data_IF_152828561395
#
_entry.id   IF_152828561395
#
_cell.length_a   1.000
_cell.length_b   1.000
_cell.length_c   1.000
_cell.angle_alpha   90.00
_cell.angle_beta   90.00
_cell.angle_gamma   90.00
#
_symmetry.space_group_name_H-M   'P 1'
#
loop_
_entity.id
_entity.type
_entity.pdbx_description
1 polymer ?
#
# COMPACT_ATOMS: atom_id res chain seq x y z
N UNK A 1 -10.78 -12.16 -13.79
CA UNK A 1 -10.01 -13.81 -13.42
C UNK A 1 -8.72 -14.37 -13.61
N UNK A 2 -8.50 -13.85 -15.25
CA UNK A 2 -7.45 -14.13 -16.30
C UNK A 2 -6.06 -12.84 -15.40
N UNK A 3 -6.18 -12.04 -15.15
CA UNK A 3 -5.48 -10.65 -14.97
C UNK A 3 -5.34 -10.59 -13.84
N UNK A 4 -5.88 -11.53 -12.61
CA UNK A 4 -5.50 -11.32 -11.46
C UNK A 4 -4.48 -13.10 -11.00
N UNK A 5 -4.55 -13.77 -11.87
CA UNK A 5 -3.70 -14.84 -11.92
C UNK A 5 -2.26 -14.28 -12.17
N UNK A 6 -2.34 -14.04 -13.25
CA UNK A 6 -1.20 -13.40 -14.00
C UNK A 6 -0.18 -12.33 -13.31
N UNK A 7 -1.33 -11.40 -12.49
CA UNK A 7 -0.33 -10.14 -11.43
C UNK A 7 0.29 -11.53 -10.10
N UNK A 8 -0.65 -12.09 -9.69
CA UNK A 8 0.15 -13.36 -8.71
C UNK A 8 1.11 -13.78 -9.33
N UNK A 9 1.57 -14.50 -10.58
CA UNK A 9 3.04 -15.22 -10.58
C UNK A 9 3.97 -13.96 -11.00
N UNK A 10 3.57 -12.57 -11.64
CA UNK A 10 4.67 -11.72 -11.46
C UNK A 10 5.27 -11.30 -9.96
N UNK A 11 4.06 -11.49 -9.05
CA UNK A 11 4.77 -11.34 -7.57
C UNK A 11 5.15 -12.16 -7.09
N UNK A 12 4.80 -13.37 -7.22
CA UNK A 12 5.65 -14.32 -6.93
C UNK A 12 6.95 -14.99 -7.70
N UNK A 13 7.42 -14.34 -8.79
CA UNK A 13 8.72 -13.95 -9.57
C UNK A 13 9.34 -12.82 -9.01
N UNK A 14 9.08 -11.77 -8.68
CA UNK A 14 9.05 -10.51 -8.26
C UNK A 14 9.79 -10.85 -6.42
N UNK A 15 9.02 -11.70 -5.63
CA UNK A 15 9.49 -11.74 -4.55
C UNK A 15 11.07 -12.48 -4.66
N UNK A 16 11.02 -14.21 -5.47
CA UNK A 16 11.65 -14.84 -5.66
C UNK A 16 12.84 -13.75 -5.88
N UNK A 17 12.95 -13.19 -6.94
CA UNK A 17 14.18 -12.76 -7.07
C UNK A 17 14.91 -11.68 -6.28
N UNK A 18 14.01 -11.14 -5.28
CA UNK A 18 14.32 -10.06 -4.25
C UNK A 18 14.66 -10.93 -2.97
N UNK A 19 14.16 -11.97 -2.90
CA UNK A 19 14.81 -13.16 -2.00
C UNK A 19 16.56 -13.76 -2.94
N UNK A 20 16.31 -14.19 -3.67
CA UNK A 20 17.90 -14.59 -4.72
C UNK A 20 18.80 -13.78 -4.48
N UNK A 21 18.57 -12.17 -4.33
CA UNK A 21 19.87 -11.25 -4.49
C UNK A 21 20.14 -11.20 -3.31
N UNK A 22 19.11 -10.75 -2.43
CA UNK A 22 19.36 -10.96 -1.02
C UNK A 22 20.35 -12.33 -0.61
N UNK A 23 20.04 -13.12 -0.89
CA UNK A 23 21.14 -14.61 -0.66
C UNK A 23 22.28 -14.34 -1.09
N UNK A 24 22.49 -14.12 -2.40
CA UNK A 24 23.81 -14.01 -3.34
C UNK A 24 24.56 -12.82 -2.29
N UNK A 25 23.77 -12.21 -2.21
CA UNK A 25 24.71 -10.67 -1.39
C UNK A 25 25.86 -11.59 0.16
N UNK A 26 25.01 -12.35 0.95
CA UNK A 26 25.44 -12.97 2.06
C UNK A 26 26.17 -13.93 1.43
N UNK A 27 26.36 -14.41 0.62
CA UNK A 27 27.22 -15.67 0.24
C UNK A 27 28.02 -15.46 -0.23
N UNK A 28 28.72 -13.85 -1.05
CA UNK A 28 29.20 -13.35 -1.72
C UNK A 28 30.14 -12.47 -0.72
N UNK A 29 29.91 -12.51 0.64
CA UNK A 29 30.40 -11.49 1.35
C UNK A 29 29.94 -10.20 1.32
N UNK A 30 29.28 -9.52 0.73
CA UNK A 30 28.79 -8.21 0.40
C UNK A 30 27.99 -7.45 1.55
N UNK A 31 26.64 -8.30 2.19
CA UNK A 31 26.45 -8.33 3.55
C UNK A 31 26.09 -9.18 4.46
N UNK A 32 26.50 -8.98 5.87
CA UNK A 32 26.65 -9.72 6.72
C UNK A 32 25.25 -10.46 7.47
N UNK A 33 23.93 -10.11 6.41
CA UNK A 33 22.82 -10.16 6.73
C UNK A 33 21.69 -10.23 5.89
N UNK A 34 20.45 -11.12 5.82
CA UNK A 34 19.64 -10.65 4.75
C UNK A 34 18.71 -9.60 5.22
N UNK A 35 18.80 -8.65 6.10
CA UNK A 35 18.35 -6.83 6.69
C UNK A 35 17.56 -7.20 7.78
N UNK A 36 17.23 -6.19 8.18
CA UNK A 36 16.42 -6.13 9.05
C UNK A 36 14.48 -5.75 9.09
N UNK A 37 14.33 -4.80 7.46
CA UNK A 37 13.45 -4.97 7.25
C UNK A 37 12.05 -5.85 6.78
N UNK A 38 11.00 -5.58 6.76
CA UNK A 38 10.00 -7.02 6.74
C UNK A 38 10.16 -8.29 5.87
N UNK A 39 10.72 -7.94 4.28
CA UNK A 39 11.38 -8.99 3.66
C UNK A 39 12.57 -9.37 4.29
N UNK A 40 13.75 -9.19 4.99
CA UNK A 40 14.63 -9.27 5.67
C UNK A 40 14.43 -10.00 6.57
N UNK A 41 13.00 -10.54 7.22
CA UNK A 41 12.92 -10.97 8.73
C UNK A 41 12.18 -12.03 8.11
N UNK A 42 11.01 -11.75 6.69
CA UNK A 42 10.57 -13.29 6.36
C UNK A 42 12.40 -14.05 5.43
N UNK A 43 13.31 -13.50 5.39
CA UNK A 43 14.41 -14.08 4.69
C UNK A 43 14.80 -15.17 5.64
N UNK A 44 15.23 -14.08 7.00
CA UNK A 44 15.39 -15.06 8.05
C UNK A 44 14.59 -16.34 8.76
N UNK A 45 13.35 -15.77 8.71
CA UNK A 45 12.52 -17.23 9.06
C UNK A 45 12.76 -18.16 7.85
N UNK A 46 12.63 -17.73 6.68
CA UNK A 46 12.91 -18.90 5.63
C UNK A 46 14.23 -20.15 5.71
N UNK A 47 15.22 -19.21 6.44
CA UNK A 47 16.67 -20.04 6.67
C UNK A 47 16.34 -20.27 8.19
N UNK A 48 15.37 -20.31 8.70
CA UNK A 48 15.91 -20.58 10.59
C UNK A 48 16.63 -22.02 10.29
N UNK A 49 17.18 -22.39 11.73
CA UNK A 49 17.55 -23.60 12.11
C UNK A 49 15.92 -24.69 12.92
N UNK A 50 15.08 -23.34 13.60
CA UNK A 50 13.89 -24.54 13.91
C UNK A 50 13.11 -24.76 12.63
N UNK A 51 13.16 -25.80 12.97
CA UNK A 51 12.00 -26.04 11.91
C UNK A 51 10.37 -25.45 12.26
N UNK A 52 10.11 -25.43 13.41
CA UNK A 52 9.07 -24.46 14.26
C UNK A 52 8.70 -23.47 13.98
N UNK A 53 10.02 -22.48 13.46
CA UNK A 53 9.70 -21.11 13.31
C UNK A 53 10.14 -21.23 11.68
N UNK A 54 10.52 -22.03 10.66
CA UNK A 54 11.30 -22.04 9.17
C UNK A 54 9.84 -22.03 8.51
N UNK A 55 9.78 -20.42 7.71
CA UNK A 55 8.98 -20.50 6.55
C UNK A 55 8.87 -21.67 5.34
N UNK A 56 8.11 -21.96 4.69
CA UNK A 56 8.39 -22.91 3.53
C UNK A 56 8.09 -21.28 2.44
N UNK A 57 8.76 -21.78 1.19
CA UNK A 57 8.85 -20.74 0.12
C UNK A 57 7.69 -20.03 -0.06
N UNK A 58 6.50 -21.21 -0.16
CA UNK A 58 5.12 -20.22 -0.57
C UNK A 58 4.49 -19.58 0.67
N UNK A 59 4.86 -20.30 1.96
CA UNK A 59 4.74 -18.50 3.01
C UNK A 59 5.50 -17.45 2.89
N UNK A 60 6.15 -17.78 2.64
CA UNK A 60 6.92 -16.05 2.69
C UNK A 60 6.11 -15.37 0.78
N UNK A 61 6.18 -16.26 0.24
CA UNK A 61 5.30 -15.78 -0.63
C UNK A 61 4.07 -14.82 -0.61
N UNK A 62 3.39 -15.59 -0.09
CA UNK A 62 1.63 -15.79 0.52
C UNK A 62 1.64 -14.42 1.50
N UNK A 63 2.62 -14.30 2.56
CA UNK A 63 2.98 -12.98 3.52
C UNK A 63 3.52 -12.04 2.60
N UNK A 64 4.36 -11.99 1.70
CA UNK A 64 4.49 -10.99 0.67
C UNK A 64 3.50 -10.18 0.14
N UNK A 65 2.53 -11.13 -1.01
CA UNK A 65 1.39 -11.09 -1.80
C UNK A 65 0.25 -10.32 -0.62
N UNK A 66 0.07 -11.45 0.71
CA UNK A 66 -0.81 -10.22 1.51
C UNK A 66 -0.79 -8.99 1.79
N UNK A 67 0.85 -8.51 2.53
CA UNK A 67 1.55 -7.38 2.59
C UNK A 67 1.08 -6.35 1.23
N UNK A 68 1.06 -6.44 0.26
CA UNK A 68 0.97 -6.03 -1.00
C UNK A 68 -0.41 -5.18 -1.17
N UNK A 69 -1.68 -6.87 -1.53
CA UNK A 69 -2.64 -6.53 -1.66
C UNK A 69 -3.40 -5.92 -0.74
N UNK A 70 -3.15 -5.87 0.68
CA UNK A 70 -4.06 -5.57 1.65
C UNK A 70 -3.29 -3.73 1.91
N UNK A 71 -2.06 -3.57 0.79
CA UNK A 71 -1.71 -2.04 1.46
C UNK A 71 -2.11 -1.19 0.06
N UNK A 72 -2.04 -2.27 -1.14
CA UNK A 72 -2.20 -1.41 -2.38
C UNK A 72 -4.15 -1.22 -2.30
N UNK A 73 -4.82 -1.86 -2.34
CA UNK A 73 -6.27 -0.84 -2.75
C UNK A 73 -6.97 -0.06 -1.44
N UNK A 74 -6.34 -0.57 -0.55
CA UNK A 74 -6.36 0.83 0.91
C UNK A 74 -5.46 2.12 0.38
N UNK A 75 -4.41 1.84 -0.15
CA UNK A 75 -3.94 3.30 -0.43
C UNK A 75 -4.08 3.94 -1.71
N UNK A 76 -5.06 2.94 -2.86
CA UNK A 76 -5.21 3.66 -3.82
C UNK A 76 -6.42 4.36 -3.68
N UNK A 77 -7.62 3.35 -2.46
CA UNK A 77 -8.76 4.27 -2.36
C UNK A 77 -8.84 5.49 -1.39
N UNK A 78 -7.62 5.82 -0.63
CA UNK A 78 -7.55 6.97 0.07
C UNK A 78 -6.73 7.97 -0.90
N UNK A 79 -6.49 7.57 -1.87
CA UNK A 79 -6.00 8.49 -3.49
C UNK A 79 -6.59 9.10 -4.18
N UNK A 80 -7.66 8.11 -4.35
CA UNK A 80 -8.33 8.85 -5.12
C UNK A 80 -9.30 9.34 -4.44
N UNK A 81 -9.69 9.24 -3.35
CA UNK A 81 -10.77 10.58 -2.53
C UNK A 81 -10.00 11.32 -2.10
N UNK A 82 -8.53 11.01 -1.87
CA UNK A 82 -7.67 12.82 -1.45
C UNK A 82 -7.85 13.52 -2.92
N UNK A 83 -7.28 13.03 -3.62
CA UNK A 83 -7.62 13.82 -5.27
C UNK A 83 -9.08 14.35 -5.55
N UNK A 84 -9.71 13.66 -5.17
CA UNK A 84 -11.37 14.10 -5.84
C UNK A 84 -11.81 15.23 -4.64
N UNK A 85 -11.15 14.69 -3.16
CA UNK A 85 -11.38 16.47 -2.26
C UNK A 85 -10.79 17.86 -2.36
N UNK A 86 -9.22 17.39 -2.60
CA UNK A 86 -8.69 18.55 -3.45
C UNK A 86 -9.34 18.92 -4.67
N UNK A 87 -10.05 18.52 -5.41
CA UNK A 87 -10.22 18.98 -6.68
C UNK A 87 -11.68 20.21 -6.52
N UNK A 88 -12.33 19.50 -5.20
CA UNK A 88 -13.94 20.06 -5.45
C UNK A 88 -13.17 21.16 -3.61
N UNK A 89 -12.41 21.07 -2.84
CA UNK A 89 -11.97 22.23 -2.08
C UNK A 89 -10.68 23.25 -2.59
N UNK A 90 -10.92 23.66 -3.67
CA UNK A 90 -10.05 24.49 -4.43
C UNK A 90 -8.89 25.31 -3.71
N UNK A 91 -9.90 26.30 -2.22
CA UNK A 91 -8.82 26.93 -1.25
C UNK A 91 -7.47 25.52 -0.46
N UNK A 92 -8.07 25.25 -0.19
CA UNK A 92 -7.05 23.75 0.57
C UNK A 92 -6.15 23.39 -0.39
N UNK A 93 -6.50 22.69 -1.90
CA UNK A 93 -5.64 23.08 -2.69
C UNK A 93 -4.48 23.79 -3.09
N UNK A 94 -4.96 24.86 -2.88
CA UNK A 94 -4.16 26.00 -3.31
C UNK A 94 -2.46 26.40 -2.51
N UNK A 95 -3.51 26.34 -0.52
CA UNK A 95 -2.74 25.98 -0.40
C UNK A 95 -2.09 25.33 0.70
N UNK A 96 -2.15 23.91 -0.19
CA UNK A 96 -0.92 22.77 0.23
C UNK A 96 -0.33 23.16 -0.97
N UNK A 97 -0.98 23.60 -2.17
CA UNK A 97 0.55 23.72 -3.16
C UNK A 97 1.43 24.61 -3.05
N UNK A 98 0.74 25.95 -2.42
CA UNK A 98 1.66 27.01 -2.09
C UNK A 98 2.88 26.08 -1.12
N UNK A 99 2.46 25.52 0.34
CA UNK A 99 3.14 25.00 1.59
C UNK A 99 4.36 23.96 0.92
N UNK A 100 3.84 23.58 -0.37
CA UNK A 100 4.83 22.22 -1.04
C UNK A 100 6.24 23.09 -1.87
N UNK A 101 5.47 24.10 -2.52
CA UNK A 101 6.49 24.74 -3.58
C UNK A 101 7.15 25.87 -2.37
N UNK A 102 6.93 26.40 -1.42
CA UNK A 102 7.35 26.80 -0.19
C UNK A 102 8.59 26.09 0.55
N UNK A 103 8.47 25.32 0.88
CA UNK A 103 9.28 24.01 1.50
C UNK A 103 10.26 23.28 0.47
N UNK A 104 10.19 22.58 -0.34
CA UNK A 104 10.55 22.04 -1.72
C UNK A 104 11.06 22.68 -2.80
N UNK A 105 10.35 23.98 -3.14
CA UNK A 105 10.78 24.73 -4.39
C UNK A 105 10.59 23.55 -5.55
N UNK A 106 11.72 23.33 -6.49
CA UNK A 106 12.06 22.28 -7.62
C UNK A 106 12.41 22.02 -7.54
N UNK A 107 13.00 20.99 -5.72
CA UNK A 107 13.56 19.67 -5.78
C UNK A 107 12.90 18.87 -5.38
N UNK A 108 13.02 17.72 -5.14
CA UNK A 108 12.33 16.29 -4.84
C UNK A 108 12.23 16.74 -3.16
N UNK A 109 11.26 15.65 -2.74
CA UNK A 109 10.90 15.68 -1.12
C UNK A 109 12.01 15.25 -0.63
N UNK A 110 12.42 15.65 0.67
CA UNK A 110 13.57 15.24 1.43
C UNK A 110 12.52 14.43 2.63
N UNK A 111 12.99 13.71 3.49
CA UNK A 111 11.96 13.06 4.80
C UNK A 111 11.85 14.28 5.86
N UNK A 112 12.34 15.62 5.99
CA UNK A 112 13.00 16.51 6.73
C UNK A 112 11.85 17.45 6.61
N UNK A 113 11.90 17.44 5.20
CA UNK A 113 10.60 18.82 4.52
C UNK A 113 9.14 18.31 4.96
N UNK A 114 9.44 16.82 4.73
CA UNK A 114 8.05 15.98 4.60
C UNK A 114 7.15 16.50 5.92
N UNK A 115 7.98 16.34 6.88
CA UNK A 115 7.58 16.33 8.41
C UNK A 115 7.38 17.78 8.50
N UNK A 116 7.26 18.93 7.64
CA UNK A 116 7.02 20.09 7.88
C UNK A 116 5.87 20.57 7.23
N UNK A 117 5.29 20.16 6.61
CA UNK A 117 3.60 20.19 5.66
C UNK A 117 2.39 20.15 6.50
N UNK A 118 2.24 21.39 7.21
CA UNK A 118 1.49 21.38 8.15
C UNK A 118 0.35 21.51 7.53
N UNK A 119 -0.08 22.04 6.33
CA UNK A 119 -1.28 22.36 5.99
C UNK A 119 -2.02 20.59 5.11
N UNK A 120 -0.88 20.30 4.78
CA UNK A 120 -1.40 18.70 4.11
C UNK A 120 -1.60 17.98 5.31
N UNK A 121 -0.98 17.87 6.44
CA UNK A 121 -1.28 17.15 7.71
C UNK A 121 -2.59 17.66 8.18
N UNK A 122 -2.86 18.90 8.20
CA UNK A 122 -4.32 19.51 8.49
C UNK A 122 -5.36 18.82 7.45
N UNK A 123 -5.15 18.91 6.34
CA UNK A 123 -5.86 18.73 5.06
C UNK A 123 -6.56 16.96 5.64
N UNK A 124 -5.07 16.14 5.74
CA UNK A 124 -5.35 14.62 5.61
C UNK A 124 -5.95 14.42 6.85
N UNK A 125 -6.42 15.37 7.95
CA UNK A 125 -7.02 15.27 9.27
C UNK A 125 -8.69 15.75 8.88
N UNK A 126 -8.52 16.49 8.10
CA UNK A 126 -10.03 17.29 8.55
C UNK A 126 -10.92 16.46 6.98
N UNK A 127 -10.13 15.86 6.18
CA UNK A 127 -10.72 15.05 4.75
C UNK A 127 -10.80 13.64 5.35
N UNK A 128 -9.89 13.27 5.74
CA UNK A 128 -10.37 11.47 6.36
C UNK A 128 -11.15 10.76 6.87
N UNK A 129 -12.61 11.83 7.57
CA UNK A 129 -13.74 11.16 8.18
C UNK A 129 -14.47 11.41 6.79
N UNK A 130 -14.61 12.42 5.93
CA UNK A 130 -15.46 12.48 4.97
C UNK A 130 -14.77 11.22 3.88
N UNK A 131 -13.76 11.08 3.39
CA UNK A 131 -13.40 9.85 2.81
C UNK A 131 -14.00 8.60 3.32
N UNK A 132 -13.85 8.55 4.36
CA UNK A 132 -14.22 7.24 5.61
C UNK A 132 -15.74 7.23 5.10
N UNK A 133 -16.74 7.89 5.26
CA UNK A 133 -17.63 8.19 4.92
C UNK A 133 -18.40 7.98 4.09
N UNK A 134 -17.73 8.82 2.53
CA UNK A 134 -18.60 8.31 1.83
C UNK A 134 -18.05 7.11 1.06
N UNK A 135 -16.95 6.58 1.63
CA UNK A 135 -16.24 4.66 1.35
C UNK A 135 -17.44 3.68 1.90
N UNK A 136 -17.88 3.96 2.94
CA UNK A 136 -18.86 3.23 3.68
C UNK A 136 -19.82 3.22 2.76
N UNK A 137 -20.44 4.87 2.59
CA UNK A 137 -22.06 5.06 2.06
C UNK A 137 -22.30 4.29 0.82
N UNK A 138 -20.75 4.70 -0.06
CA UNK A 138 -20.69 4.18 -2.05
C UNK A 138 -21.21 2.07 -1.16
N UNK A 139 -20.21 1.35 -0.50
CA UNK A 139 -20.31 0.38 -0.42
C UNK A 139 -21.67 -0.23 0.22
N UNK A 140 -22.32 0.82 1.12
CA UNK A 140 -24.08 -0.12 1.68
C UNK A 140 -24.73 0.44 0.44
N UNK A 141 -24.53 1.53 0.13
CA UNK A 141 -25.44 2.09 -1.67
C UNK A 141 -24.90 0.84 -2.33
N UNK A 142 -24.04 0.30 -2.99
CA UNK A 142 -23.85 -0.64 -3.77
C UNK A 142 -24.50 -2.06 -3.19
N UNK A 143 -23.95 -2.46 -2.16
CA UNK A 143 -24.88 -3.60 -1.29
C UNK A 143 -26.52 -3.60 -1.72
N UNK A 144 -26.76 -2.45 -1.25
CA UNK A 144 -28.65 -2.32 -1.21
C UNK A 144 -28.97 -2.20 -2.89
N UNK A 145 -28.18 -1.56 -3.81
CA UNK A 145 -28.90 -1.54 -5.13
C UNK A 145 -28.72 -3.26 -5.72
N UNK A 146 -28.14 -3.78 -5.44
CA UNK A 146 -27.46 -5.64 -5.94
C UNK A 146 -28.37 -6.18 -4.75
N UNK A 147 -28.84 -6.41 -3.99
CA UNK A 147 -30.14 -7.25 -3.09
C UNK A 147 -31.29 -6.49 -3.52
N UNK A 148 -31.73 -5.20 -3.98
CA UNK A 148 -32.56 -4.89 -4.68
C UNK A 148 -32.88 -5.38 -6.50
N UNK A 149 -32.62 -5.31 -7.15
CA UNK A 149 -31.73 -6.11 -8.14
C UNK A 149 -32.12 -7.65 -7.73
N UNK A 150 -31.17 -9.04 -7.23
CA UNK A 150 -31.22 -9.79 -6.88
C UNK A 150 -33.13 -9.84 -6.00
N UNK A 151 -33.78 -9.43 -5.54
CA UNK A 151 -35.00 -9.65 -4.75
C UNK A 151 -36.05 -9.17 -6.07
N UNK A 152 -36.09 -8.46 -7.31
CA UNK A 152 -36.39 -8.19 -8.25
C UNK A 152 -36.63 -9.54 -9.49
N UNK A 153 -35.71 -10.15 -9.58
CA UNK A 153 -34.99 -11.02 -10.20
C UNK A 153 -35.87 -12.75 -9.55
N UNK A 154 -36.31 -12.47 -8.06
CA UNK A 154 -36.50 -13.99 -7.90
C UNK A 154 -38.11 -13.54 -7.93
N UNK A 155 -39.08 -12.66 -8.29
CA UNK A 155 -40.21 -12.60 -8.77
C UNK A 155 -40.71 -12.80 -10.26
#
# INVERSE_FOLDING_TARGET
MLESEELAKEIQYCVMKMVKKREDKVVNGEADSFGNDFLGLLVNAYHDSDKNNKLSMEDLVDECKTFYFAGQDTVNALLAWTVLLLAIHGDWQDKARREVIGIFGNQNPQPEGIAKLKTVSKLSNHLRPQALCYSQYFVVSTLSTLIFIANIYQN
#
